data_IF_345961005202
#
_entry.id   IF_345961005202
#
_cell.length_a   1.000
_cell.length_b   1.000
_cell.length_c   1.000
_cell.angle_alpha   90.00
_cell.angle_beta   90.00
_cell.angle_gamma   90.00
#
_symmetry.space_group_name_H-M   'P 1'
#
loop_
_entity.id
_entity.type
_entity.pdbx_description
1 polymer ?
#
# COMPACT_ATOMS: atom_id res chain seq x y z
N UNK A 1 -11.65 14.20 -11.09
CA UNK A 1 -11.08 13.67 -12.02
C UNK A 1 -11.42 12.06 -11.64
N UNK A 2 -11.81 11.13 -12.18
CA UNK A 2 -11.46 9.70 -11.87
C UNK A 2 -10.31 9.07 -11.87
N UNK A 3 -9.29 9.00 -10.23
CA UNK A 3 -7.88 8.00 -10.64
C UNK A 3 -7.71 6.72 -10.76
N UNK A 4 -7.23 5.92 -10.75
CA UNK A 4 -6.77 4.60 -10.07
C UNK A 4 -5.75 4.82 -9.11
N UNK A 5 -5.56 4.02 -7.91
CA UNK A 5 -4.97 3.61 -6.99
C UNK A 5 -5.08 2.22 -7.27
N UNK A 6 -3.45 1.90 -6.90
CA UNK A 6 -3.49 0.33 -6.46
C UNK A 6 -2.72 0.63 -5.19
N UNK A 7 -3.37 -0.28 -3.95
CA UNK A 7 -2.53 -0.60 -2.68
C UNK A 7 -2.34 -1.32 -2.45
N UNK A 8 -1.15 -1.66 -1.91
CA UNK A 8 0.23 -2.45 -1.74
C UNK A 8 -0.47 -3.31 -0.16
N UNK A 9 -0.92 -3.92 0.42
CA UNK A 9 -0.75 -4.59 1.65
C UNK A 9 -2.29 -4.32 1.74
N UNK A 10 -3.00 -5.46 2.38
CA UNK A 10 -4.10 -6.10 2.67
C UNK A 10 -4.75 -6.13 4.12
N UNK A 11 -3.53 -5.31 4.82
CA UNK A 11 -3.76 -5.26 6.24
C UNK A 11 -4.98 -3.95 6.39
N UNK A 12 -5.14 -3.57 7.72
CA UNK A 12 -6.21 -2.95 8.15
C UNK A 12 -6.32 -1.53 7.49
N UNK A 13 -4.89 -1.28 7.85
CA UNK A 13 -4.86 0.20 6.88
C UNK A 13 -4.88 0.45 5.51
N UNK A 14 -4.38 -0.55 5.23
CA UNK A 14 -4.02 -0.58 3.45
C UNK A 14 -5.63 -0.54 3.11
N UNK A 15 -6.36 -1.77 3.73
CA UNK A 15 -7.68 -1.86 3.50
C UNK A 15 -8.52 -1.07 3.97
N UNK A 16 -8.43 0.01 4.98
CA UNK A 16 -9.13 1.26 5.56
C UNK A 16 -9.13 2.25 4.25
N UNK A 17 -8.10 2.37 3.37
CA UNK A 17 -7.78 3.64 2.41
C UNK A 17 -8.54 3.47 1.30
N UNK A 18 -9.14 1.89 1.20
CA UNK A 18 -9.99 1.74 0.04
C UNK A 18 -11.21 2.39 0.29
N UNK A 19 -11.93 2.61 0.99
CA UNK A 19 -13.34 3.02 1.51
C UNK A 19 -13.48 5.05 1.26
N UNK A 20 -12.27 5.48 1.62
CA UNK A 20 -12.84 6.95 1.20
C UNK A 20 -12.13 7.40 -0.08
N UNK A 21 -11.13 6.34 -0.76
CA UNK A 21 -10.71 6.24 -1.83
C UNK A 21 -11.61 5.92 -2.79
N UNK A 22 -12.53 5.04 -3.04
CA UNK A 22 -13.81 4.13 -3.30
C UNK A 22 -14.82 5.53 -3.52
N UNK A 23 -15.25 5.98 -2.16
CA UNK A 23 -16.15 6.48 -2.16
C UNK A 23 -16.31 8.01 -2.72
N UNK A 24 -15.07 8.52 -2.87
CA UNK A 24 -14.68 9.35 -4.17
C UNK A 24 -14.42 9.37 -5.49
N UNK A 25 -15.36 8.19 -6.00
CA UNK A 25 -15.75 8.07 -7.15
C UNK A 25 -14.36 7.27 -7.72
N UNK A 26 -12.96 7.17 -7.19
CA UNK A 26 -11.92 6.21 -7.54
C UNK A 26 -11.77 4.99 -7.71
N UNK A 27 -11.04 4.17 -8.87
CA UNK A 27 -10.78 2.70 -9.02
C UNK A 27 -9.99 2.54 -7.97
N UNK A 28 -9.91 1.58 -6.98
CA UNK A 28 -9.56 1.03 -6.24
C UNK A 28 -8.85 -0.69 -6.34
N UNK A 29 -7.34 -0.56 -6.46
CA UNK A 29 -7.05 -1.89 -6.44
C UNK A 29 -6.26 -2.67 -5.18
N UNK A 30 -6.87 -3.33 -4.98
CA UNK A 30 -6.30 -3.89 -3.36
C UNK A 30 -5.58 -5.44 -3.46
N UNK A 31 -4.42 -5.27 -3.43
CA UNK A 31 -3.47 -5.93 -3.39
C UNK A 31 -2.68 -6.61 -1.68
N UNK A 32 -3.32 -7.88 -2.05
CA UNK A 32 -2.70 -8.53 -0.89
C UNK A 32 -1.13 -8.90 -0.97
N UNK A 33 -0.45 -9.18 0.43
CA UNK A 33 0.84 -9.97 0.46
C UNK A 33 0.81 -10.82 0.36
N UNK A 34 1.98 -11.51 0.46
CA UNK A 34 2.27 -13.36 0.41
C UNK A 34 1.48 -13.49 2.04
N UNK A 35 1.54 -12.77 3.01
CA UNK A 35 0.19 -13.20 3.68
C UNK A 35 -0.98 -12.66 4.29
N UNK A 36 -1.37 -12.10 3.26
CA UNK A 36 -2.91 -11.63 3.02
C UNK A 36 -3.72 -12.46 2.09
N UNK A 37 -3.25 -13.60 1.82
CA UNK A 37 -4.12 -14.63 1.00
C UNK A 37 -5.75 -14.79 1.40
N UNK A 38 -5.82 -15.22 2.85
CA UNK A 38 -7.03 -15.41 3.14
C UNK A 38 -7.95 -14.17 2.99
N UNK A 39 -7.56 -13.14 3.23
CA UNK A 39 -7.87 -12.05 3.48
C UNK A 39 -8.39 -11.41 1.73
N UNK A 40 -7.84 -11.53 0.98
CA UNK A 40 -8.20 -11.56 -0.17
C UNK A 40 -9.29 -12.49 -1.32
N UNK A 41 -9.40 -13.33 -0.29
CA UNK A 41 -9.98 -14.65 -0.70
C UNK A 41 -11.24 -14.04 -0.33
N UNK A 42 -11.49 -14.18 1.20
CA UNK A 42 -12.60 -13.31 1.49
C UNK A 42 -13.61 -12.06 0.95
N UNK A 43 -12.51 -11.10 0.52
CA UNK A 43 -12.80 -10.03 -0.16
C UNK A 43 -13.79 -10.26 -1.53
N UNK A 44 -12.71 -11.32 -2.07
CA UNK A 44 -13.48 -11.68 -3.36
C UNK A 44 -14.61 -12.28 -3.10
N UNK A 45 -15.21 -12.80 -2.03
CA UNK A 45 -16.32 -13.59 -2.36
C UNK A 45 -17.34 -13.02 -0.78
N UNK A 46 -16.98 -12.22 0.23
CA UNK A 46 -18.10 -11.38 0.68
C UNK A 46 -18.01 -9.68 0.39
N UNK A 47 -16.69 -9.50 -0.40
CA UNK A 47 -16.51 -8.00 -0.72
C UNK A 47 -16.27 -7.21 0.57
N UNK A 48 -15.94 -8.09 1.37
CA UNK A 48 -15.88 -7.52 2.81
C UNK A 48 -14.28 -8.08 3.37
N UNK A 49 -13.35 -6.58 4.47
CA UNK A 49 -12.37 -7.22 5.02
C UNK A 49 -13.08 -7.95 5.83
N UNK A 50 -12.42 -9.26 6.46
CA UNK A 50 -12.96 -9.61 7.48
C UNK A 50 -12.68 -9.49 8.76
N UNK A 51 -12.24 -8.07 9.06
CA UNK A 51 -11.84 -7.17 10.27
C UNK A 51 -12.72 -5.71 10.35
N UNK A 52 -13.44 -5.61 9.34
CA UNK A 52 -14.31 -4.47 9.18
C UNK A 52 -15.77 -4.82 8.86
N UNK A 53 -16.91 -4.54 9.78
CA UNK A 53 -18.43 -4.86 9.61
C UNK A 53 -18.71 -4.18 8.62
N UNK A 54 -18.31 -3.44 7.32
CA UNK A 54 -18.67 -2.77 6.25
C UNK A 54 -18.51 -3.50 5.09
N UNK A 55 -19.24 -3.47 4.09
CA UNK A 55 -18.82 -4.23 2.78
C UNK A 55 -18.14 -2.99 1.79
N UNK A 56 -17.10 -3.38 1.01
CA UNK A 56 -16.32 -1.89 0.40
C UNK A 56 -17.09 -1.41 -0.36
N UNK A 57 -16.82 -0.26 -0.71
CA UNK A 57 -17.59 0.50 -1.80
C UNK A 57 -17.39 0.03 -3.09
N UNK A 58 -18.43 0.29 -4.37
CA UNK A 58 -18.25 -0.12 -5.93
C UNK A 58 -16.98 0.58 -6.21
N UNK A 59 -16.30 -0.29 -6.96
CA UNK A 59 -14.91 0.41 -7.25
C UNK A 59 -13.75 -0.55 -6.98
N UNK A 60 -13.62 -0.98 -6.01
CA UNK A 60 -12.78 -1.81 -5.38
C UNK A 60 -13.02 -3.12 -5.88
N UNK A 61 -11.35 -3.63 -6.57
CA UNK A 61 -11.07 -4.70 -7.04
C UNK A 61 -9.78 -5.60 -5.98
N UNK A 62 -9.53 -6.62 -6.23
CA UNK A 62 -9.18 -7.56 -5.37
C UNK A 62 -8.07 -8.18 -5.95
N UNK A 63 -6.83 -7.79 -5.69
CA UNK A 63 -5.65 -9.03 -6.01
C UNK A 63 -5.04 -9.69 -5.00
N UNK A 64 -4.39 -11.00 -5.55
CA UNK A 64 -3.34 -11.36 -4.90
C UNK A 64 -2.23 -11.15 -5.22
N UNK A 65 -1.12 -11.36 -4.18
CA UNK A 65 0.33 -10.97 -4.87
C UNK A 65 0.83 -10.76 -6.07
N UNK A 66 0.45 -12.19 -6.70
CA UNK A 66 1.06 -12.44 -7.97
C UNK A 66 0.18 -11.71 -9.11
N UNK A 67 -0.63 -10.96 -9.08
CA UNK A 67 -1.28 -10.32 -10.27
C UNK A 67 -0.87 -8.67 -9.62
N UNK A 68 0.12 -8.56 -8.70
CA UNK A 68 0.17 -6.88 -8.73
C UNK A 68 0.79 -6.13 -9.28
N UNK A 69 1.10 -7.11 -10.84
CA UNK A 69 1.64 -6.15 -11.82
C UNK A 69 0.27 -5.76 -13.05
N UNK A 70 -0.56 -6.29 -12.80
CA UNK A 70 -1.88 -6.26 -13.29
C UNK A 70 -2.08 -4.73 -12.56
N UNK A 71 -2.36 -4.61 -10.95
CA UNK A 71 -3.05 -4.18 -10.35
C UNK A 71 -2.44 -2.69 -11.02
N UNK A 72 -1.33 -2.71 -10.72
CA UNK A 72 -0.18 -0.83 -11.04
C UNK A 72 -0.68 -0.90 -12.30
N UNK A 73 -1.11 -1.81 -13.53
CA UNK A 73 -0.80 -0.99 -14.92
C UNK A 73 -1.92 -0.22 -14.98
N UNK A 74 -1.20 1.08 -15.28
CA UNK A 74 -1.97 2.49 -15.63
C UNK A 74 -2.75 2.70 -14.39
N UNK A 75 -1.94 2.55 -13.04
CA UNK A 75 -2.42 3.13 -12.18
C UNK A 75 -2.07 4.60 -11.83
N UNK A 76 -2.78 5.53 -11.65
CA UNK A 76 -2.05 6.94 -10.98
C UNK A 76 -0.98 7.07 -10.09
N UNK A 77 -0.98 6.05 -9.16
CA UNK A 77 -0.55 6.23 -7.66
C UNK A 77 -0.44 4.81 -7.28
N UNK A 78 0.66 4.68 -6.15
CA UNK A 78 0.61 3.50 -5.50
C UNK A 78 0.17 4.10 -4.31
N UNK A 79 -0.55 3.36 -3.16
CA UNK A 79 -0.13 2.74 -1.52
C UNK A 79 0.27 1.74 -1.27
N UNK A 80 1.42 2.02 -0.36
CA UNK A 80 1.75 0.92 0.25
C UNK A 80 2.04 0.87 2.05
N UNK A 81 0.59 -0.12 1.71
CA UNK A 81 0.00 -0.56 3.47
C UNK A 81 0.55 -1.53 4.05
N UNK A 82 1.77 -1.40 3.56
CA UNK A 82 2.65 -2.80 4.53
C UNK A 82 3.21 -2.29 6.09
N UNK A 83 2.54 -3.38 7.11
CA UNK A 83 3.51 -2.75 7.96
C UNK A 83 4.96 -2.62 8.59
N UNK A 84 5.85 -2.24 9.54
CA UNK A 84 6.83 -2.56 9.47
C UNK A 84 7.68 -3.58 9.32
N UNK A 85 7.10 -5.02 9.79
CA UNK A 85 8.19 -5.80 9.00
C UNK A 85 7.84 -6.36 7.51
N UNK A 86 6.70 -5.47 6.59
CA UNK A 86 7.09 -5.68 5.59
C UNK A 86 8.17 -4.76 4.46
N UNK A 87 8.80 -3.90 5.57
CA UNK A 87 9.91 -2.76 4.62
C UNK A 87 10.53 -3.08 3.96
N UNK A 88 11.72 -4.14 4.18
CA UNK A 88 12.70 -4.77 3.51
C UNK A 88 11.86 -5.30 2.12
N UNK A 89 10.72 -6.04 2.30
CA UNK A 89 9.52 -7.07 1.29
C UNK A 89 9.66 -5.92 0.44
N UNK A 90 8.82 -4.82 0.98
CA UNK A 90 8.12 -3.53 0.31
C UNK A 90 9.60 -3.12 -0.90
N UNK A 91 10.43 -2.93 -0.20
CA UNK A 91 11.85 -2.43 -1.41
C UNK A 91 11.92 -3.38 -2.33
N UNK A 92 12.38 -4.53 -1.49
CA UNK A 92 12.97 -5.59 -2.55
C UNK A 92 12.10 -5.98 -3.85
N UNK A 93 10.56 -6.11 -3.65
CA UNK A 93 9.73 -6.79 -4.43
C UNK A 93 8.76 -5.87 -5.05
N UNK A 94 8.70 -4.83 -4.43
CA UNK A 94 7.80 -4.15 -5.09
C UNK A 94 8.76 -2.65 -5.39
N UNK A 95 9.23 -1.95 -4.64
CA UNK A 95 9.53 -0.58 -5.24
C UNK A 95 10.56 -0.55 -6.30
N UNK A 96 11.62 -1.90 -6.40
CA UNK A 96 12.87 -1.91 -7.16
C UNK A 96 11.93 -1.96 -9.10
N UNK A 97 10.72 -3.07 -8.71
CA UNK A 97 10.00 -3.05 -9.57
C UNK A 97 8.94 -2.06 -10.54
N UNK A 98 8.44 -1.33 -9.44
CA UNK A 98 7.60 -0.65 -10.04
C UNK A 98 8.31 0.58 -11.41
N UNK A 99 7.61 1.65 -12.27
CA UNK A 99 7.77 2.63 -13.17
C UNK A 99 7.93 3.86 -12.08
N UNK A 100 9.76 3.76 -11.93
CA UNK A 100 10.12 5.03 -11.50
C UNK A 100 9.41 6.24 -11.33
N UNK A 101 8.59 6.58 -12.70
CA UNK A 101 7.52 7.97 -12.25
C UNK A 101 6.39 7.71 -12.29
N UNK A 102 5.74 6.53 -11.42
CA UNK A 102 4.36 6.11 -10.71
C UNK A 102 4.83 6.30 -9.08
N UNK A 103 4.28 7.46 -8.32
CA UNK A 103 4.41 8.17 -7.16
C UNK A 103 3.71 7.27 -6.59
N UNK A 104 4.32 7.15 -4.77
CA UNK A 104 4.41 6.35 -3.83
C UNK A 104 4.04 7.07 -2.97
N UNK A 105 2.92 6.76 -1.89
CA UNK A 105 1.96 7.38 -0.40
C UNK A 105 2.65 5.50 0.18
N UNK A 106 3.54 5.89 1.51
CA UNK A 106 3.19 4.77 2.25
C UNK A 106 2.32 5.22 3.38
N UNK A 107 1.85 4.39 4.07
CA UNK A 107 1.30 4.80 5.26
C UNK A 107 1.74 3.69 6.51
N UNK A 108 3.16 3.10 6.22
CA UNK A 108 3.93 2.26 7.42
C UNK A 108 4.83 3.23 8.12
N UNK A 109 4.51 3.49 9.06
CA UNK A 109 4.92 4.01 10.64
C UNK A 109 6.37 3.32 10.67
N UNK A 110 6.98 4.50 11.42
CA UNK A 110 8.28 4.17 12.02
C UNK A 110 9.99 4.73 11.93
N UNK A 111 10.51 4.18 12.58
CA UNK A 111 12.01 4.36 11.72
C UNK A 111 12.56 2.94 12.02
N UNK A 112 14.04 3.20 11.12
CA UNK A 112 15.14 2.34 11.05
C UNK A 112 16.35 2.94 11.47
N UNK A 113 17.22 2.05 12.49
CA UNK A 113 18.44 2.30 13.54
C UNK A 113 18.79 1.54 12.88
N UNK A 114 20.38 2.83 11.83
CA UNK A 114 20.85 2.01 11.56
C UNK A 114 22.63 2.00 12.53
N UNK A 115 23.38 1.22 11.40
CA UNK A 115 24.54 0.59 12.18
C UNK A 115 24.95 1.31 13.45
N UNK A 116 25.58 2.68 12.79
CA UNK A 116 26.21 3.82 13.13
C UNK A 116 25.27 4.82 14.15
N UNK A 117 23.89 4.15 14.89
CA UNK A 117 23.08 4.72 15.71
C UNK A 117 22.02 5.71 15.23
N UNK A 118 22.39 5.99 13.93
CA UNK A 118 21.36 6.99 13.06
C UNK A 118 19.82 6.91 12.84
N UNK A 119 19.05 7.76 13.28
CA UNK A 119 17.60 7.01 13.02
C UNK A 119 16.76 7.69 11.83
N UNK A 120 16.52 6.71 10.68
CA UNK A 120 15.76 7.52 9.59
C UNK A 120 14.56 6.77 9.57
N UNK A 121 13.92 7.59 8.83
CA UNK A 121 12.61 7.36 8.43
C UNK A 121 12.57 6.30 7.47
N UNK A 122 11.61 5.43 6.93
CA UNK A 122 10.86 4.56 6.10
C UNK A 122 11.15 4.68 4.71
N UNK A 123 10.54 6.21 4.35
CA UNK A 123 10.72 7.06 3.22
C UNK A 123 12.07 6.95 3.25
N UNK A 124 13.01 7.84 3.63
CA UNK A 124 14.20 8.02 3.70
C UNK A 124 14.64 7.06 3.42
N UNK A 125 14.78 5.90 4.14
CA UNK A 125 15.31 4.37 3.88
C UNK A 125 14.90 3.70 2.67
N UNK A 126 14.01 3.89 2.05
CA UNK A 126 13.44 3.03 0.89
C UNK A 126 14.18 4.37 -0.49
N UNK A 127 14.02 5.62 -0.24
CA UNK A 127 14.83 6.94 -1.45
C UNK A 127 16.60 6.56 -1.04
N UNK A 128 17.04 6.53 -0.12
CA UNK A 128 18.17 6.30 -0.10
C UNK A 128 19.00 4.35 -0.70
N UNK A 129 18.01 3.50 -0.08
CA UNK A 129 18.46 2.23 -0.67
C UNK A 129 18.10 2.37 -2.27
N UNK A 130 17.26 2.83 -3.05
CA UNK A 130 16.63 2.75 -4.23
C UNK A 130 17.93 3.63 -4.87
N UNK A 131 18.23 4.80 -4.53
CA UNK A 131 19.02 5.57 -4.92
C UNK A 131 20.59 4.68 -5.61
N UNK A 132 21.37 3.96 -4.80
CA UNK A 132 21.84 2.97 -4.51
C UNK A 132 22.26 2.04 -5.89
N UNK A 133 20.69 1.56 -6.00
CA UNK A 133 20.43 0.79 -7.36
C UNK A 133 19.86 1.58 -8.86
N UNK A 134 20.46 2.88 -8.71
CA UNK A 134 20.27 3.44 -9.35
C UNK A 134 19.04 3.87 -9.72
N UNK A 135 17.89 3.89 -8.98
CA UNK A 135 16.85 3.84 -9.15
C UNK A 135 16.22 5.56 -8.02
N UNK A 136 15.74 6.49 -8.91
CA UNK A 136 15.42 8.03 -8.38
C UNK A 136 13.78 7.72 -8.35
N UNK A 137 13.56 7.70 -7.30
CA UNK A 137 11.76 7.56 -6.76
C UNK A 137 11.69 8.47 -5.60
N UNK A 138 10.55 9.48 -5.94
CA UNK A 138 9.85 9.86 -4.40
C UNK A 138 9.02 8.89 -3.93
N UNK A 139 9.38 9.23 -2.44
CA UNK A 139 8.34 7.98 -1.60
C UNK A 139 7.69 9.19 -0.59
N UNK A 140 6.65 9.75 -0.54
CA UNK A 140 6.04 10.18 0.16
C UNK A 140 5.36 9.66 1.31
N UNK A 141 5.18 9.47 2.74
CA UNK A 141 4.49 9.38 3.73
C UNK A 141 3.43 9.82 4.56
N UNK A 142 2.68 9.25 4.99
CA UNK A 142 1.29 9.56 5.92
C UNK A 142 2.21 9.71 7.51
N UNK A 143 2.11 10.61 7.81
CA UNK A 143 2.90 11.00 9.34
C UNK A 143 2.22 11.68 10.47
N UNK A 144 0.50 10.79 10.38
CA UNK A 144 0.06 11.18 11.54
C UNK A 144 -0.61 9.97 12.56
N UNK A 145 -1.23 10.06 13.53
CA UNK A 145 -1.88 9.03 14.08
C UNK A 145 -3.41 9.15 13.40
N UNK A 146 -3.51 8.05 12.69
CA UNK A 146 -5.07 7.73 12.03
C UNK A 146 -5.19 6.47 12.37
N UNK A 147 -6.85 6.18 13.32
CA UNK A 147 -6.96 5.19 13.40
C UNK A 147 -8.29 4.77 11.73
N UNK A 148 -7.75 3.37 11.37
CA UNK A 148 -8.25 2.43 9.99
C UNK A 148 -10.14 2.50 10.29
N UNK A 149 -10.81 2.62 11.58
CA UNK A 149 -11.91 2.53 11.86
C UNK A 149 -12.21 3.57 11.17
N UNK A 150 -11.82 4.64 11.60
CA UNK A 150 -12.19 6.82 11.32
C UNK A 150 -12.42 6.52 9.56
N UNK A 151 -11.38 5.73 8.99
CA UNK A 151 -11.49 5.85 7.31
C UNK A 151 -12.80 4.74 7.19
N UNK A 152 -13.32 3.96 7.83
CA UNK A 152 -13.77 2.77 7.08
C UNK A 152 -15.42 3.06 7.89
N UNK A 153 -15.44 3.98 8.92
CA UNK A 153 -17.42 4.45 9.29
C UNK A 153 -16.66 5.95 9.63
#
# INVERSE_FOLDING_TARGET
>A
MKKVIAIIGSGMMGSALAFPAAENGHEVRLVGTHLDRDIIDECRRSNKHPKFDRAFPVGVKYYQIEEYREAVAGADFVIGGVSSFGVDWFLNEILVNLDPRLPVLSVTKGLINLEDGTLISYPDYWRSELKKRGIDREVCAVGCPCSSYELVF
#
